data_IF_365496181222
#
_entry.id   IF_365496181222
#
_cell.length_a   1.000
_cell.length_b   1.000
_cell.length_c   1.000
_cell.angle_alpha   90.00
_cell.angle_beta   90.00
_cell.angle_gamma   90.00
#
_symmetry.space_group_name_H-M   'P 1'
#
loop_
_entity.id
_entity.type
_entity.pdbx_description
1 polymer ?
#
# COMPACT_ATOMS: atom_id res chain seq x y z
N UNK A 1 -20.89 21.34 -2.47
CA UNK A 1 -20.77 20.01 -2.73
C UNK A 1 -22.01 19.45 -2.90
N UNK A 2 -21.76 18.47 -3.62
CA UNK A 2 -22.62 17.65 -4.00
C UNK A 2 -22.98 16.55 -3.36
N UNK A 3 -22.19 15.76 -2.96
CA UNK A 3 -21.95 14.54 -2.43
C UNK A 3 -20.98 13.94 -3.04
N UNK A 4 -20.71 14.09 -4.19
CA UNK A 4 -20.03 13.74 -5.51
C UNK A 4 -18.59 13.38 -5.62
N UNK A 5 -17.74 12.40 -5.19
CA UNK A 5 -16.28 12.74 -5.14
C UNK A 5 -15.76 12.44 -6.25
N UNK A 6 -15.29 13.30 -6.53
CA UNK A 6 -14.13 12.90 -7.68
C UNK A 6 -13.23 11.56 -7.78
N UNK A 7 -13.24 10.48 -8.78
CA UNK A 7 -12.61 9.68 -9.08
C UNK A 7 -11.03 9.79 -8.46
N UNK A 8 -10.67 10.81 -8.47
CA UNK A 8 -8.92 11.42 -8.08
C UNK A 8 -8.78 11.21 -6.65
N UNK A 9 -9.90 12.18 -6.20
CA UNK A 9 -10.36 11.73 -4.60
C UNK A 9 -10.08 10.06 -3.95
N UNK A 10 -11.15 9.59 -4.43
CA UNK A 10 -11.20 7.73 -4.32
C UNK A 10 -10.47 7.59 -4.14
N UNK A 11 -9.14 7.31 -5.44
CA UNK A 11 -7.73 7.09 -5.30
C UNK A 11 -7.09 7.41 -4.54
N UNK A 12 -6.62 8.36 -4.11
CA UNK A 12 -6.14 9.21 -2.95
C UNK A 12 -6.03 8.03 -1.64
N UNK A 13 -7.76 8.20 -1.67
CA UNK A 13 -8.72 7.59 -0.38
C UNK A 13 -7.75 6.14 -0.04
N UNK A 14 -8.07 5.26 -1.57
CA UNK A 14 -7.78 4.13 -1.50
C UNK A 14 -6.24 3.52 -1.26
N UNK A 15 -5.23 5.12 -1.92
CA UNK A 15 -4.12 4.32 -1.71
C UNK A 15 -4.03 5.17 -0.08
N UNK A 16 -4.29 5.81 0.28
CA UNK A 16 -4.04 5.97 1.70
C UNK A 16 -4.35 4.59 2.77
N UNK A 17 -5.39 4.30 2.38
CA UNK A 17 -5.86 2.96 3.56
C UNK A 17 -4.61 1.66 2.96
N UNK A 18 -3.90 1.72 1.83
CA UNK A 18 -3.16 0.61 1.34
C UNK A 18 -2.01 1.60 2.00
N UNK A 19 -1.44 2.80 2.26
CA UNK A 19 -0.07 2.50 3.39
C UNK A 19 -0.44 2.05 4.56
N UNK A 20 -1.82 2.43 5.12
CA UNK A 20 -1.68 2.10 5.97
C UNK A 20 -1.41 0.05 6.24
N UNK A 21 -2.40 -0.34 5.66
CA UNK A 21 -2.31 -1.90 5.45
C UNK A 21 -0.77 -2.59 5.17
N UNK A 22 -0.11 -1.77 4.22
CA UNK A 22 1.31 -2.26 4.13
C UNK A 22 2.05 -1.83 5.54
N UNK A 23 2.05 -0.44 6.38
CA UNK A 23 2.58 -0.64 7.32
C UNK A 23 2.34 -1.33 8.47
N UNK A 24 0.75 -1.87 8.34
CA UNK A 24 0.76 -3.09 9.02
C UNK A 24 1.26 -4.01 8.94
N UNK A 25 1.43 -4.68 7.56
CA UNK A 25 2.38 -5.83 7.36
C UNK A 25 1.77 -7.01 7.42
N UNK A 26 0.02 -6.90 7.86
CA UNK A 26 -0.54 -8.17 8.19
C UNK A 26 -0.45 -9.18 6.99
N UNK A 27 -0.76 -8.06 6.03
CA UNK A 27 -1.59 -8.80 4.49
C UNK A 27 -0.48 -8.87 3.39
N UNK A 28 -0.35 -9.75 2.33
CA UNK A 28 0.42 -10.10 0.94
C UNK A 28 -0.24 -8.55 0.59
N UNK A 29 0.39 -8.24 -0.67
CA UNK A 29 0.74 -6.63 -1.00
C UNK A 29 -0.80 -7.11 -2.15
N UNK A 30 -0.59 -8.63 -2.74
CA UNK A 30 -2.09 -8.65 -3.54
C UNK A 30 -3.70 -8.95 -2.74
N UNK A 31 -3.54 -8.76 -1.54
CA UNK A 31 -4.30 -8.97 -0.72
C UNK A 31 -4.62 -7.53 0.01
N UNK A 32 -4.06 -6.98 -0.10
CA UNK A 32 -4.25 -5.18 0.19
C UNK A 32 -4.81 -4.64 -1.21
N UNK A 33 -4.38 -5.29 -2.50
CA UNK A 33 -5.51 -4.72 -3.51
C UNK A 33 -6.85 -4.63 -3.50
N UNK A 34 -6.71 -6.26 -3.48
CA UNK A 34 -7.80 -6.82 -3.88
C UNK A 34 -8.95 -6.30 -2.70
N UNK A 35 -8.32 -5.82 -1.28
CA UNK A 35 -9.54 -5.53 -0.28
C UNK A 35 -10.00 -4.02 -0.58
N UNK A 36 -8.99 -3.41 -1.69
CA UNK A 36 -9.56 -1.98 -1.96
C UNK A 36 -10.26 -1.44 -2.80
N UNK A 37 -10.50 -2.84 -3.71
CA UNK A 37 -11.23 -2.96 -4.92
C UNK A 37 -10.28 -3.11 -6.32
N UNK A 38 -9.31 -3.54 -5.92
CA UNK A 38 -8.70 -3.70 -7.58
C UNK A 38 -8.39 -4.48 -8.05
N UNK A 39 -8.48 -5.37 -8.72
CA UNK A 39 -8.65 -7.05 -9.24
C UNK A 39 -7.47 -7.00 -10.37
N UNK A 40 -6.62 -5.59 -10.33
CA UNK A 40 -5.46 -6.05 -11.45
C UNK A 40 -4.58 -5.45 -10.73
N UNK A 41 -3.14 -6.26 -9.86
CA UNK A 41 -2.61 -6.16 -9.03
C UNK A 41 -1.29 -5.08 -9.73
N UNK A 42 -1.36 -5.21 -10.99
CA UNK A 42 -0.19 -4.29 -11.72
C UNK A 42 -0.74 -3.22 -11.75
N UNK A 43 -2.05 -2.96 -11.93
CA UNK A 43 -3.00 -1.89 -11.94
C UNK A 43 -2.70 -0.88 -10.96
N UNK A 44 -2.95 -1.82 -9.79
CA UNK A 44 -2.99 -1.21 -8.26
C UNK A 44 -1.44 -0.45 -8.09
N UNK A 45 -0.65 -1.29 -8.65
CA UNK A 45 1.09 -0.40 -8.16
C UNK A 45 1.49 0.43 -9.16
N UNK A 46 0.93 0.66 -9.78
CA UNK A 46 1.15 1.79 -11.27
C UNK A 46 0.53 2.69 -10.52
N UNK A 47 -0.58 2.79 -9.77
CA UNK A 47 -1.25 3.74 -9.26
C UNK A 47 -0.63 4.51 -7.96
N UNK A 48 -0.44 3.32 -7.19
CA UNK A 48 0.00 3.36 -5.84
C UNK A 48 1.61 4.07 -6.02
N UNK A 49 2.36 3.46 -6.97
CA UNK A 49 3.58 4.47 -7.57
C UNK A 49 3.48 5.59 -7.88
N UNK A 50 2.11 5.84 -8.68
CA UNK A 50 2.18 7.23 -9.27
C UNK A 50 1.53 8.61 -8.08
N UNK A 51 0.76 7.73 -7.34
CA UNK A 51 0.80 8.77 -6.15
C UNK A 51 1.54 8.83 -4.94
N UNK A 52 2.27 7.77 -4.38
CA UNK A 52 3.18 7.63 -3.58
C UNK A 52 4.95 7.81 -3.80
N UNK A 53 5.00 7.83 -4.99
CA UNK A 53 5.99 7.86 -5.48
C UNK A 53 7.49 6.36 -5.43
N UNK A 54 6.77 5.42 -5.03
CA UNK A 54 7.37 4.09 -4.80
C UNK A 54 6.24 3.02 -5.21
N UNK A 55 6.88 1.75 -4.83
CA UNK A 55 6.33 0.80 -5.55
C UNK A 55 5.49 0.18 -4.22
N UNK A 56 4.27 -0.18 -4.00
CA UNK A 56 4.01 -0.95 -2.72
C UNK A 56 5.14 -1.70 -2.22
N UNK A 57 5.93 -2.99 -2.82
CA UNK A 57 7.10 -3.49 -2.21
C UNK A 57 7.23 -2.77 -1.27
N UNK A 58 8.61 -1.65 -2.57
CA UNK A 58 9.33 -0.55 -1.46
C UNK A 58 8.63 -0.12 -0.02
N UNK A 59 7.38 0.67 -0.33
CA UNK A 59 6.64 0.98 0.70
C UNK A 59 7.19 0.10 2.08
N UNK A 60 6.29 -1.14 1.53
CA UNK A 60 6.37 -2.20 2.60
C UNK A 60 7.77 -2.28 3.27
N UNK A 61 8.38 -2.21 2.66
CA UNK A 61 10.15 -2.28 3.01
C UNK A 61 10.88 -0.73 3.96
N UNK A 62 10.38 -0.27 3.69
CA UNK A 62 10.95 1.11 4.04
C UNK A 62 10.07 1.40 5.70
N UNK A 63 8.39 0.81 5.24
CA UNK A 63 7.88 1.82 6.42
C UNK A 63 7.26 0.52 7.09
N UNK A 64 6.99 -0.87 6.51
CA UNK A 64 6.31 -1.90 7.75
C UNK A 64 7.03 -2.51 8.24
N UNK A 65 6.04 -2.88 9.20
CA UNK A 65 7.64 -3.55 10.63
C UNK A 65 8.43 -4.43 10.16
N UNK A 66 9.25 -4.17 10.95
CA UNK A 66 10.79 -5.16 10.28
C UNK A 66 10.63 -6.34 10.68
N UNK A 67 10.43 -6.65 10.68
CA UNK A 67 10.61 -7.43 10.66
C UNK A 67 12.07 -7.57 10.96
N UNK A 68 12.01 -6.74 11.28
CA UNK A 68 12.75 -6.71 11.61
C UNK A 68 13.39 -6.87 11.22
N UNK A 69 13.84 -6.93 11.30
CA UNK A 69 14.06 -7.08 11.43
C UNK A 69 14.70 -8.16 11.47
N UNK A 70 15.22 -7.85 11.71
CA UNK A 70 15.22 -8.45 11.74
C UNK A 70 16.17 -8.65 12.37
N UNK A 71 16.07 -8.76 12.23
CA UNK A 71 16.56 -9.18 12.74
C UNK A 71 17.85 -9.00 12.57
N UNK A 72 17.77 -9.14 12.67
CA UNK A 72 18.56 -9.27 13.17
C UNK A 72 19.20 -9.77 13.54
N UNK A 73 19.09 -9.25 13.28
CA UNK A 73 19.61 -9.17 13.96
C UNK A 73 20.35 -9.66 13.96
N UNK A 74 20.02 -9.82 13.91
CA UNK A 74 20.78 -10.57 14.40
C UNK A 74 21.29 -10.60 14.77
N UNK A 75 20.97 -10.89 14.88
CA UNK A 75 21.78 -10.68 14.95
C UNK A 75 22.40 -10.52 15.27
N UNK A 76 22.44 -10.86 15.80
CA UNK A 76 22.83 -11.14 15.57
C UNK A 76 22.97 -10.71 16.25
#
# INVERSE_FOLDING_TARGET
ATGQLPGAYLQHLRIARARELLEAGALPIRSVASSLGYDDLPHFRQVFKRLCGVTPADYRRRFGPIAVAPARLRAS
#
